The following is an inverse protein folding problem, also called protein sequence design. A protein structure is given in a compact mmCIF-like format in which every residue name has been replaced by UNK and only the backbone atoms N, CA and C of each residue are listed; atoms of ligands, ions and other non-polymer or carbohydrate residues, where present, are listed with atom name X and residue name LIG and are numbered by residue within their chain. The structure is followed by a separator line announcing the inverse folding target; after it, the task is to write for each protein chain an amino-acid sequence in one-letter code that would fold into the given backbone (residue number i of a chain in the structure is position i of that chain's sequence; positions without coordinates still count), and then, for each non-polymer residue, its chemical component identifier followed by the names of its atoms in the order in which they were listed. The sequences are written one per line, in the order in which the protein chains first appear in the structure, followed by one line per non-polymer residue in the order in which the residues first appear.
data_IF_674190948231
#
_entry.id   IF_674190948231
#
_cell.length_a   1.000
_cell.length_b   1.000
_cell.length_c   1.000
_cell.angle_alpha   90.00
_cell.angle_beta   90.00
_cell.angle_gamma   90.00
#
_symmetry.space_group_name_H-M   'P 1'
#
loop_
_entity.id
_entity.type
_entity.pdbx_description
1 polymer ?
#
# COMPACT_ATOMS: atom_id res chain seq x y z
N UNK A 1 32.92 -6.01 -27.44
CA UNK A 1 31.68 -5.64 -27.40
C UNK A 1 30.47 -6.54 -26.91
N UNK A 2 30.62 -7.96 -26.84
CA UNK A 2 29.85 -8.62 -25.40
C UNK A 2 29.52 -7.94 -24.04
N UNK A 3 30.89 -7.49 -23.50
CA UNK A 3 30.40 -6.84 -22.30
C UNK A 3 30.04 -5.35 -22.32
N UNK A 4 30.06 -4.69 -23.50
CA UNK A 4 28.78 -3.34 -23.97
C UNK A 4 27.82 -3.92 -23.87
N UNK A 5 27.37 -4.77 -24.90
CA UNK A 5 26.11 -5.52 -24.93
C UNK A 5 25.38 -6.24 -23.86
N UNK A 6 26.34 -6.31 -22.65
CA UNK A 6 25.52 -7.06 -21.18
C UNK A 6 25.20 -5.95 -20.48
N UNK A 7 26.13 -4.84 -20.22
CA UNK A 7 25.89 -3.94 -19.75
C UNK A 7 25.07 -2.79 -20.11
N UNK A 8 24.47 -3.08 -21.56
CA UNK A 8 23.32 -2.16 -21.56
C UNK A 8 22.12 -2.91 -21.11
N UNK A 9 22.00 -4.26 -21.99
CA UNK A 9 21.33 -5.03 -21.03
C UNK A 9 20.68 -4.98 -19.74
N UNK A 10 21.74 -4.94 -19.04
CA UNK A 10 21.50 -5.05 -17.78
C UNK A 10 21.13 -3.81 -16.92
N UNK A 11 21.47 -2.64 -17.72
CA UNK A 11 21.11 -0.78 -17.72
C UNK A 11 19.63 -0.73 -18.13
N UNK A 12 19.07 -1.73 -19.07
CA UNK A 12 17.29 -1.98 -19.61
C UNK A 12 16.68 -2.56 -18.25
N UNK A 13 17.47 -3.69 -17.74
CA UNK A 13 16.52 -4.31 -17.03
C UNK A 13 16.52 -3.82 -15.06
N UNK A 14 17.70 -2.83 -15.22
CA UNK A 14 17.61 -1.78 -13.63
C UNK A 14 16.36 -0.88 -14.11
N UNK A 15 16.34 -0.05 -15.19
CA UNK A 15 15.27 1.34 -14.94
C UNK A 15 14.01 0.24 -15.32
N UNK A 16 13.42 -1.09 -15.93
CA UNK A 16 12.02 -1.61 -15.46
C UNK A 16 12.01 -1.89 -13.97
N UNK A 17 13.01 -1.96 -12.94
CA UNK A 17 13.20 -2.12 -11.28
C UNK A 17 12.27 -0.80 -11.07
N UNK A 18 12.31 -0.10 -10.69
CA UNK A 18 11.93 1.30 -10.64
C UNK A 18 10.82 2.03 -11.04
N UNK A 19 10.02 2.58 -9.90
CA UNK A 19 8.47 3.11 -10.10
C UNK A 19 7.76 2.28 -10.23
N UNK A 20 6.69 1.93 -9.53
CA UNK A 20 5.55 2.02 -9.78
C UNK A 20 4.63 2.81 -10.61
N UNK A 21 4.41 2.85 -11.46
CA UNK A 21 4.27 4.07 -12.74
C UNK A 21 2.70 4.52 -12.18
N UNK A 22 2.13 5.58 -12.67
CA UNK A 22 1.14 6.11 -12.41
C UNK A 22 -0.17 5.32 -12.82
N UNK A 23 0.50 4.62 -13.96
CA UNK A 23 -0.49 3.70 -14.83
C UNK A 23 -0.57 2.30 -13.95
N UNK A 24 0.03 1.82 -13.13
CA UNK A 24 -0.20 1.16 -12.11
C UNK A 24 -0.76 1.05 -11.29
N UNK A 25 -0.87 2.11 -10.57
CA UNK A 25 -1.86 2.73 -9.12
C UNK A 25 -3.04 3.16 -9.78
N UNK A 26 -3.67 3.37 -11.51
CA UNK A 26 -4.79 3.41 -11.29
C UNK A 26 -5.33 2.14 -12.03
N UNK A 27 -4.19 1.36 -12.69
CA UNK A 27 -4.68 -0.30 -13.17
C UNK A 27 -5.00 -1.14 -11.46
N UNK A 28 -3.96 -0.68 -10.32
CA UNK A 28 -4.48 -1.56 -9.34
C UNK A 28 -5.77 -1.32 -8.64
N UNK A 29 -5.64 0.12 -8.99
CA UNK A 29 -7.40 0.89 -8.06
C UNK A 29 -8.22 0.41 -9.10
N UNK A 30 -8.23 0.06 -9.77
CA UNK A 30 -9.40 -0.53 -11.04
C UNK A 30 -9.89 -1.95 -10.23
N UNK A 31 -8.56 -2.68 -10.42
CA UNK A 31 -9.15 -4.53 -10.80
C UNK A 31 -9.54 -4.22 -9.14
N UNK A 32 -8.52 -3.70 -7.78
CA UNK A 32 -9.62 -3.75 -6.80
C UNK A 32 -10.81 -2.77 -6.38
N UNK A 33 -11.35 -2.54 -7.37
CA UNK A 33 -12.92 -1.43 -6.93
C UNK A 33 -13.65 -2.68 -7.25
N UNK A 34 -13.73 -3.50 -8.90
CA UNK A 34 -14.18 -4.43 -9.06
C UNK A 34 -14.36 -5.79 -8.28
N UNK A 35 -13.10 -6.01 -8.26
CA UNK A 35 -12.75 -7.42 -7.32
C UNK A 35 -13.83 -7.45 -5.36
N UNK A 36 -13.14 -6.14 -4.91
CA UNK A 36 -13.84 -5.56 -4.12
C UNK A 36 -15.78 -5.29 -3.98
N UNK A 37 -16.30 -4.87 -5.46
CA UNK A 37 -17.22 -4.55 -5.30
C UNK A 37 -17.81 -3.44 -5.31
N UNK A 38 -17.01 -2.42 -5.16
CA UNK A 38 -16.81 -1.01 -4.11
C UNK A 38 -17.39 -0.31 -5.59
N UNK A 39 -17.94 1.10 -5.65
CA UNK A 39 -18.59 1.87 -6.48
C UNK A 39 -17.37 3.38 -6.17
N UNK A 40 -17.26 3.92 -7.00
CA UNK A 40 -16.54 5.18 -7.23
C UNK A 40 -17.36 5.96 -6.17
N UNK A 41 -18.87 6.33 -5.95
CA UNK A 41 -19.20 6.74 -4.92
C UNK A 41 -19.35 6.65 -4.00
N UNK A 42 -18.96 5.06 -3.56
CA UNK A 42 -19.15 4.64 -2.68
C UNK A 42 -17.46 5.25 -1.14
N UNK A 43 -16.60 4.97 -2.52
CA UNK A 43 -15.43 5.03 -2.00
C UNK A 43 -15.15 6.67 -1.80
N UNK A 44 -16.28 7.77 -2.52
CA UNK A 44 -15.94 8.86 -2.47
C UNK A 44 -16.40 9.75 -1.47
N UNK A 45 -17.58 8.96 -1.00
CA UNK A 45 -18.26 9.34 0.35
C UNK A 45 -17.61 9.28 1.62
N UNK A 46 -17.14 7.65 1.23
CA UNK A 46 -15.96 7.41 2.58
C UNK A 46 -15.02 8.38 2.96
N UNK A 47 -14.46 9.02 1.62
CA UNK A 47 -13.29 10.00 1.89
C UNK A 47 -13.47 11.19 2.48
N UNK A 48 -14.79 11.52 2.09
CA UNK A 48 -15.71 12.74 2.17
C UNK A 48 -16.15 12.52 3.66
N UNK A 49 -16.44 11.92 4.53
CA UNK A 49 -16.66 11.40 5.82
C UNK A 49 -15.57 11.06 6.41
N UNK A 50 -14.20 11.37 5.92
CA UNK A 50 -12.93 11.70 7.06
C UNK A 50 -12.46 10.42 7.54
N UNK A 51 -13.10 9.11 6.51
CA UNK A 51 -12.24 8.25 6.57
C UNK A 51 -12.32 7.20 8.03
N UNK A 52 -13.35 7.21 8.64
CA UNK A 52 -13.33 6.41 9.63
C UNK A 52 -13.37 5.34 9.97
N UNK A 53 -13.43 4.36 10.56
CA UNK A 53 -13.02 2.79 10.83
C UNK A 53 -14.17 2.59 10.96
N UNK A 54 -14.99 2.89 11.41
CA UNK A 54 -16.67 2.27 11.82
C UNK A 54 -17.52 2.93 10.59
N UNK A 55 -16.97 3.86 10.17
CA UNK A 55 -17.82 4.27 8.75
C UNK A 55 -17.62 3.56 7.47
N UNK A 56 -16.38 2.55 7.50
CA UNK A 56 -16.10 2.16 6.39
C UNK A 56 -17.08 0.34 6.33
N UNK A 57 -17.88 0.34 4.99
CA UNK A 57 -18.29 -0.84 4.75
C UNK A 57 -17.38 -1.92 4.52
N UNK A 58 -17.85 -3.30 4.54
CA UNK A 58 -17.00 -4.43 4.12
C UNK A 58 -16.24 -4.66 3.29
N UNK A 59 -17.10 -3.76 2.34
CA UNK A 59 -16.29 -3.54 0.49
C UNK A 59 -15.17 -2.78 0.60
N UNK A 60 -15.06 -1.25 1.35
CA UNK A 60 -14.05 -0.90 1.19
C UNK A 60 -12.95 -1.52 1.73
N UNK A 61 -13.59 -2.14 3.29
CA UNK A 61 -12.33 -2.84 3.84
C UNK A 61 -11.28 -3.83 3.01
N UNK A 62 -12.07 -4.54 1.98
CA UNK A 62 -11.57 -5.21 1.28
C UNK A 62 -10.96 -4.93 0.13
N UNK A 63 -11.32 -3.75 -0.60
CA UNK A 63 -10.39 -3.17 -1.44
C UNK A 63 -9.26 -2.16 -0.90
N UNK A 64 -9.45 -2.13 0.32
CA UNK A 64 -7.95 -1.71 1.05
C UNK A 64 -6.97 -2.75 1.09
N UNK A 65 -7.57 -4.04 1.51
CA UNK A 65 -6.59 -5.65 1.28
C UNK A 65 -6.24 -5.49 0.04
N UNK A 66 -7.25 -5.58 -1.27
CA UNK A 66 -6.64 -6.05 -2.50
C UNK A 66 -5.45 -5.00 -2.85
N UNK A 67 -5.73 -3.70 -2.63
CA UNK A 67 -4.73 -2.95 -2.84
C UNK A 67 -3.48 -3.59 -2.02
N UNK A 68 -3.12 -3.29 -1.03
CA UNK A 68 -2.31 -3.90 0.07
C UNK A 68 -1.54 -5.67 -0.79
N UNK A 69 -2.09 -6.30 -1.60
CA UNK A 69 -2.38 -7.31 -1.87
C UNK A 69 -1.10 -7.08 -3.18
N UNK A 70 -1.55 -6.23 -3.84
CA UNK A 70 -1.06 -5.85 -5.34
C UNK A 70 0.35 -5.25 -5.32
N UNK A 71 0.45 -4.20 -4.14
CA UNK A 71 1.49 -3.86 -3.85
C UNK A 71 2.59 -4.14 -2.89
N UNK A 72 2.32 -6.31 -2.22
CA UNK A 72 2.70 -7.33 -2.48
C UNK A 72 3.33 -6.66 -0.80
N UNK A 73 2.69 -6.30 -0.14
CA UNK A 73 2.43 -5.90 1.57
C UNK A 73 1.86 -6.75 2.10
N UNK A 74 1.10 -7.05 1.49
CA UNK A 74 -0.41 -8.29 2.00
C UNK A 74 0.34 -10.02 1.22
N UNK A 75 0.26 -11.01 2.25
CA UNK A 75 0.84 -11.98 1.77
C UNK A 75 0.63 -13.59 3.03
N UNK A 76 0.09 -13.93 1.72
CA UNK A 76 -0.04 -15.41 3.00
C UNK A 76 -0.75 -15.14 4.13
N UNK A 77 -2.26 -14.63 3.65
CA UNK A 77 -3.20 -13.81 5.13
C UNK A 77 -2.74 -12.75 5.99
N UNK A 78 -1.33 -12.12 5.81
CA UNK A 78 -0.48 -11.40 6.98
C UNK A 78 -0.06 -10.15 6.14
N UNK A 79 -0.01 -8.99 6.94
CA UNK A 79 1.18 -7.62 6.33
C UNK A 79 2.26 -8.30 6.72
N UNK A 80 2.95 -7.64 5.87
CA UNK A 80 4.56 -7.49 5.53
C UNK A 80 4.97 -6.29 5.79
N UNK A 81 5.12 -6.32 7.21
CA UNK A 81 5.68 -4.71 7.02
C UNK A 81 7.29 -3.97 6.80
N UNK A 82 8.06 -4.95 6.64
CA UNK A 82 9.35 -4.81 5.70
C UNK A 82 9.42 -4.84 4.28
N UNK A 83 8.27 -5.60 3.96
CA UNK A 83 7.66 -5.26 2.12
C UNK A 83 7.48 -3.95 2.06
N UNK A 84 6.31 -3.44 2.97
CA UNK A 84 6.04 -1.54 3.51
C UNK A 84 6.81 -0.83 3.68
N UNK A 85 7.82 -1.40 4.73
CA UNK A 85 9.34 0.14 4.95
C UNK A 85 9.48 -0.07 3.22
N UNK A 86 10.25 -1.30 2.90
CA UNK A 86 11.11 -1.10 1.55
C UNK A 86 10.19 -0.48 0.85
N UNK A 87 9.03 -0.71 0.22
CA UNK A 87 8.12 0.28 -0.54
C UNK A 87 8.14 1.86 -0.49
N UNK A 88 8.27 2.00 0.76
CA UNK A 88 7.96 3.52 1.48
C UNK A 88 9.24 4.20 1.20
N UNK A 89 10.38 3.34 1.69
CA UNK A 89 11.87 3.99 1.59
C UNK A 89 12.35 4.24 -0.49
N UNK A 90 11.39 3.88 -1.05
CA UNK A 90 11.71 4.01 -2.90
C UNK A 90 11.37 5.99 -2.95
N UNK A 91 10.09 6.35 -1.72
CA UNK A 91 9.48 7.91 -1.80
C UNK A 91 11.00 8.42 -1.17
N UNK A 92 11.59 9.40 -2.34
CA UNK A 92 12.36 10.04 -1.99
C UNK A 92 12.43 11.40 -0.25
N UNK A 93 11.11 11.24 -0.65
CA UNK A 93 10.41 12.69 0.95
C UNK A 93 10.07 11.50 1.94
N UNK A 94 10.39 10.56 2.30
CA UNK A 94 9.88 9.40 3.29
C UNK A 94 10.94 9.47 3.70
N UNK A 95 12.11 9.02 3.23
CA UNK A 95 13.79 8.91 3.49
C UNK A 95 14.16 9.75 4.60
N UNK A 96 13.71 10.92 5.14
CA UNK A 96 13.98 11.41 6.21
C UNK A 96 13.39 11.37 7.68
N UNK A 97 12.02 10.14 7.18
CA UNK A 97 11.24 10.43 8.46
C UNK A 97 11.39 8.75 8.61
N UNK A 98 12.49 8.09 8.37
CA UNK A 98 12.81 6.57 8.03
C UNK A 98 12.23 6.02 9.46
N UNK A 99 12.92 6.67 10.69
CA UNK A 99 12.72 5.95 12.22
C UNK A 99 11.42 5.96 12.20
N UNK A 100 10.57 6.79 12.26
CA UNK A 100 9.20 7.23 12.41
C UNK A 100 8.16 6.30 11.71
N UNK A 101 8.95 6.08 10.20
CA UNK A 101 7.83 4.95 9.57
C UNK A 101 8.25 3.79 10.26
N UNK A 102 9.32 3.51 10.67
CA UNK A 102 9.68 1.95 11.24
C UNK A 102 9.18 1.91 12.40
N UNK A 103 8.88 2.98 13.52
CA UNK A 103 8.29 2.99 14.41
C UNK A 103 6.72 2.52 14.15
N UNK A 104 6.04 3.35 13.72
CA UNK A 104 4.51 2.99 12.87
C UNK A 104 3.81 1.55 12.83
N UNK A 105 5.04 1.44 11.59
CA UNK A 105 5.10 -0.09 11.39
C UNK A 105 5.01 -1.12 12.46
N UNK A 106 6.00 -0.98 13.04
CA UNK A 106 5.96 -1.96 14.40
C UNK A 106 4.90 -2.02 15.04
N UNK A 107 4.24 -0.67 15.64
CA UNK A 107 3.24 -0.65 16.39
C UNK A 107 1.73 -1.06 15.47
N UNK A 108 1.69 -1.09 14.42
CA UNK A 108 0.64 -1.13 13.49
C UNK A 108 0.79 -2.59 12.63
N UNK A 109 1.42 -3.32 13.30
CA UNK A 109 1.56 -4.45 12.15
C UNK A 109 0.86 -5.85 12.94
N UNK A 110 0.28 -5.68 13.94
CA UNK A 110 0.04 -6.79 14.87
C UNK A 110 -1.66 -6.37 15.27
N UNK A 111 -2.17 -5.10 14.65
CA UNK A 111 -3.50 -5.03 14.39
C UNK A 111 -4.26 -6.47 14.03
N UNK A 112 -5.43 -6.82 14.58
CA UNK A 112 -6.40 -7.55 14.34
C UNK A 112 -7.86 -7.21 13.89
N UNK A 113 -8.44 -7.61 13.09
CA UNK A 113 -10.33 -7.74 12.56
C UNK A 113 -10.49 -9.02 12.95
N UNK A 114 -11.81 -8.94 12.90
CA UNK A 114 -12.70 -9.42 12.21
C UNK A 114 -11.90 -10.73 11.33
N UNK A 115 -11.90 -10.20 10.68
CA UNK A 115 -12.00 -10.87 9.06
C UNK A 115 -10.23 -10.54 8.43
N UNK A 116 -9.49 -10.99 7.43
CA UNK A 116 -8.92 -10.30 6.85
C UNK A 116 -8.83 -9.06 5.92
N UNK A 117 -9.68 -8.51 5.59
CA UNK A 117 -10.31 -7.63 4.89
C UNK A 117 -10.37 -6.39 6.39
N UNK A 118 -10.83 -6.64 7.21
CA UNK A 118 -10.92 -5.96 8.68
C UNK A 118 -9.41 -5.81 8.78
N UNK A 119 -8.88 -6.64 8.75
CA UNK A 119 -6.93 -6.86 9.85
C UNK A 119 -6.51 -5.62 8.94
N UNK A 120 -6.33 -5.88 7.05
CA UNK A 120 -5.77 -5.14 6.41
C UNK A 120 -6.11 -3.41 6.96
N UNK A 121 -7.50 -3.28 6.99
CA UNK A 121 -8.25 -1.94 7.02
C UNK A 121 -7.70 -1.49 8.51
N UNK A 122 -7.24 -1.98 9.43
CA UNK A 122 -7.11 -1.32 10.78
C UNK A 122 -5.88 -0.97 10.83
N UNK A 123 -4.87 -2.23 10.34
CA UNK A 123 -3.40 -1.87 9.88
C UNK A 123 -3.25 -0.46 9.21
N UNK A 124 -4.03 -0.26 8.05
CA UNK A 124 -4.06 0.95 6.86
C UNK A 124 -4.91 2.45 8.42
N UNK A 125 -4.89 2.08 9.30
CA UNK A 125 -5.99 3.32 9.75
C UNK A 125 -5.08 3.62 11.08
N UNK A 126 -4.45 2.52 11.44
CA UNK A 126 -3.36 2.60 12.72
C UNK A 126 -1.96 3.57 12.10
N UNK A 127 -1.56 3.08 10.79
CA UNK A 127 -0.67 4.14 10.23
C UNK A 127 -1.18 5.30 9.87
N UNK A 128 -2.03 5.27 9.88
CA UNK A 128 -2.69 6.73 8.84
C UNK A 128 -2.71 7.93 9.96
N UNK A 129 -2.83 7.87 11.36
CA UNK A 129 -2.41 8.38 12.63
C UNK A 129 -1.00 8.67 12.92
N UNK A 130 -0.02 8.06 12.52
CA UNK A 130 1.41 8.08 12.12
C UNK A 130 1.82 8.97 11.03
N UNK A 131 0.98 9.32 9.33
CA UNK A 131 1.13 9.42 8.38
C UNK A 131 0.71 11.55 8.72
N UNK A 132 -0.54 11.98 9.48
CA UNK A 132 -0.80 12.55 9.90
C UNK A 132 0.58 13.47 10.84
N UNK A 133 1.37 13.02 11.86
CA UNK A 133 2.23 13.06 12.18
C UNK A 133 3.55 14.27 11.39
N UNK A 134 3.85 13.46 10.17
CA UNK A 134 4.99 13.48 9.64
C UNK A 134 4.73 14.39 8.35
N UNK A 135 3.49 14.67 8.14
CA UNK A 135 2.78 15.43 6.56
C UNK A 135 3.02 17.36 7.49
#
# INVERSE_FOLDING_TARGET
MHTLYVLTIIVALVTLAVCQSPADLEKFHKACMDEAKVTNEELKKFFQNGMKYDAAKENIKCHTKCLMQKHGVWKNGAFDAEAKAKELMQIPKLKEHEVQIKQALSNCKNEKGANECDTAFKITMCLKEFKAQID
#
